data_IF_546538483370
#
_entry.id   IF_546538483370
#
_cell.length_a   1.000
_cell.length_b   1.000
_cell.length_c   1.000
_cell.angle_alpha   90.00
_cell.angle_beta   90.00
_cell.angle_gamma   90.00
#
_symmetry.space_group_name_H-M   'P 1'
#
loop_
_entity.id
_entity.type
_entity.pdbx_description
1 polymer ?
#
# COMPACT_ATOMS: atom_id res chain seq x y z
N UNK A 1 -14.26 29.73 2.68
CA UNK A 1 -14.48 28.72 3.27
C UNK A 1 -14.71 27.84 2.36
N UNK A 2 -14.33 26.15 2.42
CA UNK A 2 -14.21 25.21 1.33
C UNK A 2 -15.46 24.32 1.19
N UNK A 3 -16.27 24.17 0.31
CA UNK A 3 -17.90 23.62 0.36
C UNK A 3 -17.21 22.08 -0.76
N UNK A 4 -17.39 21.02 -0.09
CA UNK A 4 -17.12 19.77 -0.90
C UNK A 4 -18.00 19.69 -2.03
N UNK A 5 -19.22 19.79 -1.95
CA UNK A 5 -20.54 19.73 -2.88
C UNK A 5 -20.48 20.52 -3.87
N UNK A 6 -19.82 21.65 -4.14
CA UNK A 6 -19.76 22.45 -5.36
C UNK A 6 -18.41 22.68 -6.28
N UNK A 7 -16.92 22.53 -4.76
CA UNK A 7 -16.00 22.58 -5.56
C UNK A 7 -15.29 21.75 -6.46
N UNK A 8 -14.53 22.55 -7.21
CA UNK A 8 -14.14 22.49 -8.33
C UNK A 8 -12.54 21.89 -8.23
N UNK A 9 -12.22 22.33 -7.13
CA UNK A 9 -10.30 21.45 -6.76
C UNK A 9 -9.83 20.35 -7.11
N UNK A 10 -8.73 20.45 -7.65
CA UNK A 10 -8.27 19.54 -8.19
C UNK A 10 -7.06 19.49 -6.72
N UNK A 11 -6.57 18.53 -6.29
CA UNK A 11 -5.88 17.81 -5.43
C UNK A 11 -4.72 16.95 -5.60
N UNK A 12 -3.32 16.81 -5.84
CA UNK A 12 -2.31 15.80 -6.41
C UNK A 12 -2.17 14.77 -5.01
N UNK A 13 -2.44 13.44 -5.32
CA UNK A 13 -1.60 12.88 -4.42
C UNK A 13 -0.49 12.15 -4.54
N UNK A 14 1.10 11.58 -3.77
CA UNK A 14 1.84 10.74 -3.69
C UNK A 14 1.29 9.67 -3.17
N UNK A 15 1.43 8.30 -3.75
CA UNK A 15 1.08 7.37 -3.22
C UNK A 15 1.75 5.92 -3.89
N UNK A 16 1.87 5.13 -2.65
CA UNK A 16 2.00 3.83 -4.01
C UNK A 16 1.44 3.13 -4.51
N UNK A 17 1.65 2.03 -5.65
CA UNK A 17 0.74 1.27 -6.11
C UNK A 17 0.08 0.48 -5.46
N UNK A 18 0.51 0.03 -4.20
CA UNK A 18 -0.34 -0.65 -3.13
C UNK A 18 -1.71 -0.26 -2.57
N UNK A 19 -1.65 1.64 -2.46
CA UNK A 19 -2.02 2.48 -2.15
C UNK A 19 -3.46 2.88 -3.71
N UNK A 20 -3.66 2.45 -4.43
CA UNK A 20 -4.03 2.18 -5.78
C UNK A 20 -5.26 1.38 -5.79
N UNK A 21 -4.98 0.12 -5.00
CA UNK A 21 -5.77 -1.08 -5.00
C UNK A 21 -6.63 -1.08 -3.49
N UNK A 22 -5.79 -0.47 -2.59
CA UNK A 22 -6.32 -0.62 -1.19
C UNK A 22 -6.88 0.85 -0.78
N UNK A 23 -7.11 1.87 -1.24
CA UNK A 23 -7.44 3.15 -0.89
C UNK A 23 -7.95 3.70 -1.56
N UNK A 24 -8.13 4.29 -3.53
CA UNK A 24 -8.45 4.70 -4.24
C UNK A 24 -10.21 4.04 -4.61
N UNK A 25 -10.54 2.81 -4.49
CA UNK A 25 -11.52 2.56 -4.28
C UNK A 25 -12.87 3.20 -3.81
N UNK A 26 -12.50 3.46 -2.49
CA UNK A 26 -13.00 3.74 -1.44
C UNK A 26 -13.03 5.08 -1.47
N UNK A 27 -12.54 6.22 -1.83
CA UNK A 27 -12.07 7.15 -2.14
C UNK A 27 -12.61 7.51 -3.37
N UNK A 28 -12.65 7.24 -4.44
CA UNK A 28 -13.49 7.25 -5.50
C UNK A 28 -14.87 7.23 -5.20
N UNK A 29 -15.49 6.28 -4.66
CA UNK A 29 -17.10 6.42 -3.90
C UNK A 29 -17.20 7.49 -3.66
N UNK A 30 -16.48 7.80 -2.23
CA UNK A 30 -16.79 8.71 -1.69
C UNK A 30 -16.66 9.85 -2.05
N UNK A 31 -16.07 10.47 -3.16
CA UNK A 31 -15.92 11.56 -3.78
C UNK A 31 -17.14 11.96 -4.58
N UNK A 32 -17.66 10.79 -5.51
CA UNK A 32 -18.77 10.52 -6.63
C UNK A 32 -20.28 10.59 -5.47
N UNK A 33 -20.24 10.64 -4.34
CA UNK A 33 -21.76 11.07 -3.44
C UNK A 33 -21.16 12.09 -2.67
N UNK A 34 -20.14 12.74 -2.48
CA UNK A 34 -20.02 14.15 -1.44
C UNK A 34 -19.50 15.16 -2.24
N UNK A 35 -18.48 14.72 -3.17
CA UNK A 35 -17.77 15.98 -3.71
C UNK A 35 -17.41 15.53 -5.30
N UNK A 36 -18.77 15.38 -5.86
CA UNK A 36 -18.62 15.03 -7.17
C UNK A 36 -17.66 15.87 -8.53
N UNK A 37 -17.58 17.15 -7.76
CA UNK A 37 -16.64 18.03 -9.12
C UNK A 37 -15.22 18.14 -8.60
N UNK A 38 -14.59 17.37 -7.40
CA UNK A 38 -13.45 17.44 -7.09
C UNK A 38 -12.46 16.36 -7.67
N UNK A 39 -11.38 16.72 -8.27
CA UNK A 39 -10.37 16.14 -8.95
C UNK A 39 -8.97 15.09 -8.03
N UNK A 40 -8.89 14.05 -8.47
CA UNK A 40 -7.53 13.89 -7.97
C UNK A 40 -6.48 13.36 -8.79
N UNK A 41 -5.38 13.31 -8.72
CA UNK A 41 -4.30 13.54 -9.79
C UNK A 41 -3.37 12.69 -8.62
N UNK A 42 -2.69 11.35 -9.13
CA UNK A 42 -2.28 10.52 -8.85
C UNK A 42 -0.47 10.30 -9.40
N UNK A 43 0.22 10.02 -8.10
CA UNK A 43 1.40 10.49 -8.60
C UNK A 43 2.61 9.54 -7.94
N UNK A 44 3.60 9.04 -8.35
CA UNK A 44 4.02 7.71 -7.91
C UNK A 44 4.95 8.41 -6.65
N UNK A 45 5.59 8.04 -5.12
CA UNK A 45 6.52 8.02 -4.56
C UNK A 45 7.82 8.33 -5.02
N UNK A 46 8.58 9.30 -4.79
CA UNK A 46 9.88 8.98 -5.55
C UNK A 46 10.64 9.99 -4.21
N UNK A 47 12.24 10.33 -4.72
CA UNK A 47 13.08 11.17 -4.16
C UNK A 47 12.86 12.58 -4.13
N UNK A 48 11.93 13.31 -5.17
CA UNK A 48 11.37 14.59 -5.19
C UNK A 48 9.97 14.54 -4.42
N UNK A 49 9.93 13.84 -4.08
CA UNK A 49 8.47 13.97 -3.77
C UNK A 49 8.51 15.37 -2.34
N UNK A 50 9.56 14.96 -1.53
CA UNK A 50 9.17 16.27 -0.41
C UNK A 50 9.50 17.28 -0.68
N UNK A 51 10.54 17.94 -1.70
CA UNK A 51 10.34 18.92 -2.68
C UNK A 51 9.35 19.60 -3.18
N UNK A 52 8.52 18.64 -3.41
CA UNK A 52 7.03 18.83 -4.54
C UNK A 52 6.07 19.33 -3.43
N UNK A 53 5.91 18.56 -2.38
CA UNK A 53 5.21 18.72 -1.04
C UNK A 53 5.42 20.32 -1.02
N UNK A 54 7.28 20.41 -0.61
CA UNK A 54 7.11 22.10 -0.04
C UNK A 54 6.74 23.02 -1.02
N UNK A 55 7.11 23.06 -2.58
CA UNK A 55 6.51 23.61 -3.37
C UNK A 55 5.25 23.74 -3.69
N UNK A 56 4.26 23.01 -3.00
CA UNK A 56 2.62 22.67 -3.38
C UNK A 56 2.49 22.01 -4.57
N UNK A 57 2.93 21.40 -5.27
CA UNK A 57 2.95 20.58 -6.60
C UNK A 57 2.47 19.10 -6.06
N UNK A 58 2.77 18.76 -5.07
CA UNK A 58 1.71 17.35 -4.01
C UNK A 58 1.33 18.18 -3.00
N UNK A 59 -0.02 17.92 -2.58
CA UNK A 59 -0.45 17.93 -1.42
C UNK A 59 -0.57 17.03 -0.58
N UNK A 60 -0.33 16.13 -0.51
CA UNK A 60 -0.64 14.99 0.50
C UNK A 60 -0.05 13.49 -0.17
N UNK A 61 0.89 13.06 0.69
CA UNK A 61 1.51 12.29 0.63
C UNK A 61 0.85 10.53 1.24
N UNK A 62 0.64 9.33 1.02
CA UNK A 62 0.10 8.46 1.33
C UNK A 62 1.01 7.18 1.21
N UNK A 63 1.16 6.57 2.91
CA UNK A 63 2.69 5.54 2.76
C UNK A 63 2.98 5.04 3.96
N UNK A 64 4.12 4.78 3.57
CA UNK A 64 5.41 4.09 4.98
C UNK A 64 6.57 5.55 4.51
N UNK A 65 6.74 6.83 4.82
CA UNK A 65 7.79 7.87 4.79
C UNK A 65 8.67 8.25 5.88
N UNK A 66 9.30 7.17 6.33
CA UNK A 66 9.45 7.84 7.90
C UNK A 66 11.02 8.92 7.43
N UNK A 67 11.20 9.05 6.23
CA UNK A 67 12.45 10.41 5.79
C UNK A 67 11.75 11.73 5.77
N UNK A 68 10.76 12.06 6.40
CA UNK A 68 9.71 13.14 6.23
C UNK A 68 9.24 13.91 7.40
N UNK A 69 10.77 14.00 7.71
CA UNK A 69 10.68 14.83 8.98
C UNK A 69 10.24 16.44 9.54
N UNK A 70 11.17 17.24 9.23
CA UNK A 70 11.18 18.59 9.43
C UNK A 70 10.21 19.49 8.47
N UNK A 71 9.42 20.17 8.88
CA UNK A 71 8.39 21.03 8.07
C UNK A 71 6.83 19.95 7.73
N UNK A 72 7.25 18.61 8.32
CA UNK A 72 5.59 17.79 7.31
C UNK A 72 5.31 17.35 8.92
N UNK A 73 3.66 17.44 8.73
CA UNK A 73 3.04 16.99 9.36
C UNK A 73 2.81 15.35 9.28
N UNK A 74 2.01 14.45 9.71
CA UNK A 74 2.10 13.19 9.79
C UNK A 74 0.66 12.85 10.90
N UNK A 75 0.08 11.79 10.27
CA UNK A 75 -1.03 10.98 10.72
C UNK A 75 -1.07 9.72 10.55
N UNK A 76 -1.21 8.34 11.27
CA UNK A 76 -1.84 6.80 11.26
C UNK A 76 -2.69 7.15 10.85
N UNK A 77 -2.85 6.45 9.62
CA UNK A 77 -4.34 5.82 8.90
C UNK A 77 -4.44 4.40 9.63
N UNK A 78 -3.81 3.46 9.19
CA UNK A 78 -3.64 2.09 9.99
C UNK A 78 -2.32 1.16 9.90
N UNK A 79 -2.34 -0.08 10.56
CA UNK A 79 -0.94 -1.19 10.79
C UNK A 79 -1.03 -1.81 9.67
N UNK A 80 -0.01 -1.87 8.74
CA UNK A 80 -0.08 -3.01 7.66
C UNK A 80 0.97 -4.13 8.69
N UNK A 81 0.67 -5.54 7.82
CA UNK A 81 1.42 -6.53 8.04
C UNK A 81 1.66 -7.10 7.06
N UNK A 82 2.29 -8.69 6.50
CA UNK A 82 2.52 -9.32 5.63
C UNK A 82 1.49 -9.99 5.79
N UNK A 83 1.47 -10.85 4.18
CA UNK A 83 0.94 -12.06 4.58
C UNK A 83 1.35 -13.24 3.33
N UNK A 84 1.34 -14.23 3.24
CA UNK A 84 1.29 -15.19 2.26
C UNK A 84 0.15 -15.27 1.07
N UNK A 85 0.46 -15.18 -0.24
CA UNK A 85 -0.92 -15.35 -1.03
C UNK A 85 -0.25 -16.90 -2.01
N UNK A 86 -1.36 -17.29 -2.57
CA UNK A 86 -1.02 -18.57 -3.72
C UNK A 86 -2.26 -19.14 -4.24
N UNK A 87 -1.96 -19.53 -5.00
CA UNK A 87 -3.20 -19.92 -6.40
C UNK A 87 -3.87 -21.02 -5.04
N UNK A 88 -5.16 -20.54 -5.14
CA UNK A 88 -6.31 -21.44 -4.22
C UNK A 88 -6.07 -23.05 -4.43
N UNK A 89 -5.77 -23.51 -5.57
CA UNK A 89 -5.59 -25.10 -6.03
C UNK A 89 -4.19 -25.34 -6.30
N UNK A 90 -3.16 -24.53 -5.46
CA UNK A 90 -1.70 -24.81 -5.08
C UNK A 90 -1.60 -26.28 -5.10
N UNK A 91 -0.40 -26.57 -6.12
CA UNK A 91 -0.67 -28.34 -6.20
C UNK A 91 0.03 -28.78 -4.19
N UNK A 92 0.66 -28.30 -3.43
CA UNK A 92 1.53 -28.52 -1.98
C UNK A 92 1.11 -28.06 -1.05
N UNK A 93 0.46 -26.32 -1.25
CA UNK A 93 0.25 -25.94 -0.06
C UNK A 93 -1.33 -25.91 0.02
N UNK A 94 -2.07 -27.28 0.26
CA UNK A 94 -3.22 -28.16 0.62
C UNK A 94 -3.95 -27.16 1.86
N UNK A 95 -2.79 -27.60 3.00
CA UNK A 95 -3.47 -27.08 4.20
C UNK A 95 -3.92 -24.95 4.50
N UNK A 96 -4.33 -24.76 5.28
CA UNK A 96 -4.67 -23.72 5.68
C UNK A 96 -3.78 -22.64 6.61
N UNK A 97 -2.43 -23.42 6.85
CA UNK A 97 -1.13 -22.90 7.10
C UNK A 97 -0.17 -23.58 7.03
N UNK A 98 0.88 -22.20 6.53
CA UNK A 98 2.03 -23.09 6.11
C UNK A 98 3.21 -22.81 6.92
N UNK A 99 4.40 -23.75 7.05
CA UNK A 99 5.77 -23.90 7.37
C UNK A 99 6.48 -23.07 7.03
N UNK A 100 7.53 -22.78 8.15
CA UNK A 100 8.72 -22.17 7.33
C UNK A 100 9.58 -22.95 6.17
N UNK A 101 9.67 -24.09 6.61
CA UNK A 101 10.24 -25.21 5.49
C UNK A 101 8.86 -25.09 4.29
N UNK A 102 7.71 -25.47 4.48
CA UNK A 102 7.29 -24.55 2.78
C UNK A 102 7.36 -23.83 2.24
N UNK A 103 7.40 -22.23 2.94
CA UNK A 103 7.55 -21.09 2.41
C UNK A 103 8.86 -21.24 1.91
N UNK A 104 10.32 -21.65 2.15
CA UNK A 104 11.27 -21.99 1.75
C UNK A 104 11.60 -22.48 0.83
N UNK A 105 11.44 -23.37 0.57
CA UNK A 105 10.77 -24.79 -0.27
C UNK A 105 9.98 -24.40 -1.77
N UNK A 106 9.10 -23.43 -1.66
CA UNK A 106 8.43 -22.73 -2.66
C UNK A 106 9.23 -21.64 -3.29
N UNK A 107 9.08 -21.55 -4.80
CA UNK A 107 9.28 -20.59 -5.44
C UNK A 107 8.66 -19.05 -5.16
N UNK A 108 9.53 -17.81 -5.45
CA UNK A 108 8.60 -16.61 -4.63
C UNK A 108 8.73 -15.52 -5.82
N UNK A 109 7.49 -14.89 -6.45
CA UNK A 109 7.39 -13.65 -6.96
C UNK A 109 7.99 -12.52 -5.88
N UNK A 110 8.70 -11.90 -5.86
CA UNK A 110 9.55 -10.38 -5.17
C UNK A 110 8.92 -9.97 -6.21
N UNK A 111 8.19 -8.76 -5.03
CA UNK A 111 8.09 -7.39 -5.34
C UNK A 111 9.25 -6.10 -5.54
N UNK A 112 10.25 -5.44 -6.05
CA UNK A 112 10.93 -4.44 -6.01
C UNK A 112 10.13 -2.82 -5.65
N UNK A 113 9.12 -3.18 -4.72
CA UNK A 113 8.92 -1.72 -4.42
C UNK A 113 8.72 -0.66 -3.19
N UNK A 114 8.65 0.02 -3.44
CA UNK A 114 8.82 0.76 -1.87
C UNK A 114 9.69 0.37 -0.78
N UNK A 115 9.36 0.58 0.62
CA UNK A 115 9.76 0.35 1.69
C UNK A 115 9.41 -0.96 2.11
N UNK A 116 8.46 -2.03 1.52
CA UNK A 116 8.33 -3.01 1.84
C UNK A 116 9.32 -4.10 1.66
N UNK A 117 9.66 -3.99 0.43
CA UNK A 117 10.85 -4.95 -0.22
C UNK A 117 12.24 -5.32 0.91
N UNK A 118 12.59 -3.62 1.50
CA UNK A 118 13.74 -3.47 2.58
C UNK A 118 13.13 -4.14 3.78
N UNK A 119 11.95 -4.10 4.38
CA UNK A 119 11.24 -5.10 5.44
C UNK A 119 11.69 -6.36 5.62
N UNK A 120 11.10 -7.24 4.23
CA UNK A 120 11.01 -8.42 3.87
C UNK A 120 12.79 -8.77 3.63
N UNK A 121 13.56 -8.18 2.72
CA UNK A 121 14.55 -8.76 2.54
C UNK A 121 15.81 -8.69 4.41
N UNK A 122 15.63 -7.37 4.73
CA UNK A 122 16.34 -7.14 6.16
C UNK A 122 15.64 -8.13 7.00
N UNK A 123 14.68 -8.66 7.00
CA UNK A 123 14.23 -9.33 7.99
C UNK A 123 14.51 -11.06 7.80
N UNK A 124 14.74 -11.65 6.37
CA UNK A 124 15.30 -13.17 5.88
C UNK A 124 16.97 -12.90 6.12
N UNK A 125 17.73 -11.93 6.17
CA UNK A 125 18.82 -11.64 6.04
C UNK A 125 19.34 -12.01 7.36
N UNK A 126 18.84 -11.12 8.78
CA UNK A 126 18.92 -11.20 10.12
C UNK A 126 18.43 -12.68 10.74
N UNK A 127 17.73 -13.27 9.71
CA UNK A 127 17.19 -14.77 9.94
C UNK A 127 18.30 -15.90 9.38
N UNK A 128 19.21 -15.21 8.41
CA UNK A 128 19.96 -16.15 7.42
C UNK A 128 19.17 -16.78 6.95
N UNK A 129 18.07 -16.73 6.31
CA UNK A 129 17.49 -17.14 5.84
C UNK A 129 16.94 -16.47 3.85
N UNK A 130 16.55 -17.46 3.21
CA UNK A 130 17.41 -17.09 1.83
C UNK A 130 15.83 -18.16 0.92
N UNK A 131 15.26 -17.23 0.20
CA UNK A 131 14.13 -17.13 -0.72
C UNK A 131 14.77 -17.74 -2.30
N UNK A 132 14.12 -18.49 -3.01
CA UNK A 132 14.64 -18.69 -4.16
C UNK A 132 13.35 -18.28 -5.31
N UNK A 133 13.70 -16.89 -5.22
CA UNK A 133 13.51 -16.37 -6.58
C UNK A 133 12.65 -16.21 -7.71
N UNK A 134 11.70 -16.52 -8.33
CA UNK A 134 11.23 -16.99 -9.40
C UNK A 134 11.59 -15.82 -10.38
N UNK A 135 10.69 -14.36 -10.11
CA UNK A 135 10.96 -13.41 -10.75
C UNK A 135 10.48 -12.14 -9.61
N UNK A 136 11.10 -11.01 -10.26
CA UNK A 136 10.65 -9.70 -9.56
C UNK A 136 9.94 -8.70 -10.51
N UNK A 137 8.84 -8.58 -9.76
CA UNK A 137 8.20 -7.31 -10.47
C UNK A 137 8.10 -6.48 -9.57
N UNK A 138 8.07 -5.06 -10.63
CA UNK A 138 8.51 -3.81 -9.81
C UNK A 138 6.67 -3.02 -9.78
N UNK A 139 6.00 -3.19 -9.38
CA UNK A 139 4.73 -3.11 -8.95
C UNK A 139 3.99 -4.26 -8.08
N UNK A 140 2.88 -3.78 -7.06
CA UNK A 140 2.37 -5.20 -6.64
C UNK A 140 0.84 -5.39 -7.50
N UNK A 141 1.07 -4.16 -8.98
CA UNK A 141 -0.84 -4.61 -10.01
C UNK A 141 -0.73 -5.59 -9.76
N UNK A 142 0.40 -6.50 -10.68
CA UNK A 142 0.06 -7.44 -11.63
C UNK A 142 0.36 -9.05 -10.66
N UNK A 143 1.24 -8.84 -9.63
CA UNK A 143 0.89 -9.99 -8.85
C UNK A 143 -0.20 -11.01 -8.09
N UNK A 144 -1.52 -10.48 -8.21
CA UNK A 144 -2.23 -11.69 -8.43
C UNK A 144 -2.47 -12.26 -8.94
N UNK A 145 -2.43 -12.32 -10.64
CA UNK A 145 -2.95 -12.53 -11.87
C UNK A 145 -1.49 -13.61 -11.85
N UNK A 146 -0.47 -13.02 -11.82
CA UNK A 146 0.90 -14.29 -12.17
C UNK A 146 0.63 -14.92 -10.84
N UNK A 147 0.40 -14.89 -9.85
CA UNK A 147 0.27 -16.05 -8.48
C UNK A 147 -0.69 -17.09 -8.81
N UNK A 148 -2.05 -16.41 -9.35
CA UNK A 148 -2.82 -17.78 -9.43
C UNK A 148 -2.81 -18.77 -10.69
N UNK A 149 -2.07 -18.22 -11.55
CA UNK A 149 -1.51 -19.11 -12.60
C UNK A 149 -0.49 -19.48 -12.75
N UNK A 150 0.29 -19.92 -11.73
CA UNK A 150 1.53 -20.45 -10.82
C UNK A 150 1.33 -21.18 -9.96
N UNK A 151 2.37 -22.04 -9.77
CA UNK A 151 2.66 -22.55 -8.16
C UNK A 151 3.68 -21.50 -7.15
N UNK A 152 3.93 -20.31 -7.70
CA UNK A 152 4.75 -19.85 -7.35
C UNK A 152 4.19 -18.78 -5.97
N UNK A 153 4.81 -18.50 -4.78
CA UNK A 153 4.15 -17.58 -3.53
C UNK A 153 4.67 -16.31 -4.04
N UNK A 154 3.73 -15.35 -2.85
CA UNK A 154 4.48 -14.49 -2.95
C UNK A 154 3.88 -13.62 -1.28
N UNK A 155 4.80 -12.47 -1.00
CA UNK A 155 5.04 -12.43 0.39
C UNK A 155 4.10 -10.89 0.39
N UNK A 156 3.43 -10.46 0.84
CA UNK A 156 2.28 -8.91 0.61
C UNK A 156 1.93 -8.51 1.17
N UNK A 157 1.61 -7.20 1.47
CA UNK A 157 0.94 -6.35 2.40
C UNK A 157 -0.40 -6.96 2.57
N UNK A 158 -1.20 -7.01 3.62
CA UNK A 158 -2.91 -7.63 4.17
C UNK A 158 -3.81 -7.16 3.68
N UNK A 159 -4.09 -5.84 3.69
CA UNK A 159 -5.08 -5.61 3.00
C UNK A 159 -4.50 -5.14 1.38
N UNK A 160 -3.93 -5.48 0.60
CA UNK A 160 -3.87 -5.46 -0.97
C UNK A 160 -4.62 -7.26 -0.35
N UNK A 161 -3.78 -8.12 0.02
CA UNK A 161 -4.04 -9.66 0.10
C UNK A 161 -5.81 -9.18 -0.49
N UNK A 162 -6.45 -9.03 0.74
CA UNK A 162 -7.95 -8.87 0.95
C UNK A 162 -8.57 -8.49 -0.52
N UNK A 163 -7.99 -7.59 -1.22
CA UNK A 163 -8.49 -6.73 -2.47
C UNK A 163 -8.33 -7.83 -3.77
N UNK A 164 -7.31 -8.58 -3.65
CA UNK A 164 -6.86 -9.65 -4.22
C UNK A 164 -8.00 -11.04 -4.57
N UNK A 165 -8.03 -11.39 -3.08
CA UNK A 165 -8.45 -12.51 -2.97
C UNK A 165 -9.93 -12.45 -3.34
N UNK A 166 -10.53 -11.32 -2.89
CA UNK A 166 -12.14 -10.79 -3.74
C UNK A 166 -12.14 -11.05 -5.10
N UNK A 167 -11.01 -11.08 -6.07
CA UNK A 167 -11.12 -10.63 -7.04
C UNK A 167 -10.61 -12.17 -8.04
N UNK A 168 -9.59 -12.95 -7.25
CA UNK A 168 -8.96 -14.22 -8.21
C UNK A 168 -9.50 -15.47 -7.60
N UNK A 169 -8.57 -16.40 -7.72
CA UNK A 169 -8.41 -18.00 -6.99
C UNK A 169 -7.04 -17.89 -6.23
N UNK A 170 -7.42 -17.17 -5.39
CA UNK A 170 -6.23 -17.47 -4.50
C UNK A 170 -6.64 -17.85 -2.66
N UNK A 171 -5.35 -17.76 -2.03
CA UNK A 171 -5.61 -18.02 -0.92
C UNK A 171 -4.41 -17.89 0.28
N UNK A 172 -4.99 -17.49 1.54
CA UNK A 172 -3.76 -16.28 2.28
C UNK A 172 -3.66 -17.09 3.25
N UNK A 173 -2.15 -16.90 3.24
CA UNK A 173 -1.87 -17.53 4.53
C UNK A 173 -0.68 -16.84 5.45
N UNK A 174 -0.98 -16.96 7.05
CA UNK A 174 -0.24 -16.19 7.87
C UNK A 174 1.34 -16.57 7.34
N UNK A 175 1.97 -15.31 7.43
CA UNK A 175 3.40 -15.70 7.17
C UNK A 175 4.17 -16.24 8.15
N UNK A 176 4.95 -17.49 7.89
CA UNK A 176 5.57 -18.07 8.68
C UNK A 176 6.72 -17.51 9.40
N UNK A 177 6.86 -16.40 9.02
CA UNK A 177 7.76 -15.29 9.70
C UNK A 177 7.91 -14.24 9.90
N UNK A 178 8.26 -13.57 11.14
CA UNK A 178 7.60 -12.37 11.52
C UNK A 178 8.20 -11.62 11.35
N UNK A 179 7.52 -11.13 9.93
CA UNK A 179 8.27 -9.50 9.35
C UNK A 179 7.89 -8.57 10.21
N UNK A 180 8.28 -7.44 10.54
CA UNK A 180 7.82 -6.47 10.93
C UNK A 180 6.69 -5.58 10.41
N UNK A 181 5.70 -5.00 11.25
CA UNK A 181 4.67 -4.72 10.77
C UNK A 181 4.52 -2.53 10.89
N UNK A 182 4.14 -2.03 10.01
CA UNK A 182 4.64 -0.72 9.99
C UNK A 182 3.11 0.31 9.57
N UNK A 183 2.92 1.40 10.05
CA UNK A 183 1.60 2.28 10.16
C UNK A 183 1.93 3.19 8.58
N UNK A 184 0.92 2.57 8.26
CA UNK A 184 0.11 3.44 6.97
C UNK A 184 0.21 4.82 6.76
N UNK A 185 0.18 6.02 6.68
CA UNK A 185 0.10 7.28 7.24
C UNK A 185 0.14 8.22 6.45
N UNK A 186 -0.70 9.13 6.96
CA UNK A 186 -0.75 10.69 5.72
C UNK A 186 0.33 11.56 5.94
N UNK A 187 1.34 12.19 5.34
CA UNK A 187 2.07 12.81 5.28
C UNK A 187 1.60 14.86 4.58
N UNK A 188 2.00 15.77 5.26
CA UNK A 188 1.75 16.77 4.46
C UNK A 188 2.97 17.99 5.02
N UNK A 189 3.09 18.86 4.11
CA UNK A 189 3.89 20.27 4.35
C UNK A 189 3.07 21.35 5.36
N UNK A 190 3.88 21.93 6.39
CA UNK A 190 3.20 22.91 7.26
C UNK A 190 2.51 24.63 6.29
N UNK A 191 3.13 24.13 5.08
CA UNK A 191 2.31 25.30 4.44
C UNK A 191 1.09 25.22 4.04
N UNK A 192 0.59 24.36 4.03
CA UNK A 192 -0.85 23.70 3.53
C UNK A 192 -1.49 23.23 4.75
N UNK A 193 -0.76 23.30 6.60
CA UNK A 193 -1.74 22.65 7.36
C UNK A 193 -3.20 23.61 7.96
N UNK A 194 -3.05 24.88 7.67
CA UNK A 194 -3.98 25.77 8.08
C UNK A 194 -5.19 26.23 6.11
N UNK A 195 -4.92 25.15 5.21
CA UNK A 195 -5.95 25.46 4.39
C UNK A 195 -7.37 24.58 4.68
N UNK A 196 -8.12 24.97 4.71
CA UNK A 196 -9.86 24.48 4.98
C UNK A 196 -10.32 23.50 3.72
N UNK A 197 -9.42 23.65 2.68
CA UNK A 197 -9.55 22.28 2.15
C UNK A 197 -8.95 21.14 1.80
N UNK A 198 -7.63 21.60 2.21
CA UNK A 198 -6.65 20.70 2.88
C UNK A 198 -7.06 19.95 3.82
N UNK A 199 -7.24 20.86 5.13
CA UNK A 199 -8.12 19.90 6.34
C UNK A 199 -9.09 19.13 6.15
N UNK A 200 -9.94 19.40 5.68
CA UNK A 200 -11.18 18.50 4.36
C UNK A 200 -10.55 17.42 4.27
N UNK A 201 -9.71 17.64 2.83
CA UNK A 201 -8.95 16.64 2.52
C UNK A 201 -8.51 15.21 3.19
N UNK A 202 -7.49 15.91 4.41
CA UNK A 202 -7.24 14.73 5.19
C UNK A 202 -8.37 14.27 6.16
N UNK A 203 -8.86 14.87 6.66
CA UNK A 203 -10.28 14.85 7.35
C UNK A 203 -10.89 13.52 6.37
N UNK A 204 -10.92 13.82 5.07
CA UNK A 204 -12.17 12.62 4.38
C UNK A 204 -11.01 11.23 4.45
N UNK A 205 -9.86 11.08 4.45
CA UNK A 205 -8.97 10.21 3.84
C UNK A 205 -8.87 9.42 5.62
N UNK A 206 -8.58 10.02 6.55
CA UNK A 206 -8.71 9.99 7.61
C UNK A 206 -10.34 8.99 8.35
N UNK A 207 -11.23 9.75 8.59
CA UNK A 207 -12.44 9.14 8.26
C UNK A 207 -12.57 7.85 7.53
N UNK A 208 -12.85 7.54 6.46
CA UNK A 208 -12.41 6.49 5.49
C UNK A 208 -12.29 5.34 5.92
N UNK A 209 -10.61 5.39 6.34
CA UNK A 209 -9.69 4.30 6.44
C UNK A 209 -9.70 4.15 7.56
N UNK A 210 -10.09 4.94 8.77
CA UNK A 210 -10.36 4.21 10.03
C UNK A 210 -11.57 3.54 10.54
N UNK A 211 -12.34 3.41 9.41
CA UNK A 211 -13.33 2.27 9.68
C UNK A 211 -13.41 0.74 9.08
#
# INVERSE_FOLDING_TARGET
DFDQAISHQQFTLAMTDVSHLVLLPKITQYLKANAPHVRLNVRPITTETSYQMANGEIDLALGFLPHLENGFYQQKLFEQYYVVIAAKDHPRLTGDTISKEQYLSELHIDIDAGMGHYHIENELLNLELKRDILMRLPSYLGVGLVVQDTDAIATVPYYLSEVLLSRGNLKIFEAPIAFPTYGVKQYWHMSCHHKTSHQWLRHMFHEILMK
#
